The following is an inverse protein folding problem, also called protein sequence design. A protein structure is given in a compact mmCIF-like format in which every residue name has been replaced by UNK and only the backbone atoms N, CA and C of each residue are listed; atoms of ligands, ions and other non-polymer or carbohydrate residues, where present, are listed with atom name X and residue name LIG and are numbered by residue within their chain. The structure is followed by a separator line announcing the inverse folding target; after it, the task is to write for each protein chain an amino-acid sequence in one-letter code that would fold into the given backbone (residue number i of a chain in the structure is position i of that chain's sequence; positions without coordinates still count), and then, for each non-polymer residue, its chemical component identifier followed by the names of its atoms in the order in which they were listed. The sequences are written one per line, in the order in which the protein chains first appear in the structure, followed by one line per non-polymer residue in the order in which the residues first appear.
data_IF_191733497593
#
_entry.id   IF_191733497593
#
_cell.length_a   1.000
_cell.length_b   1.000
_cell.length_c   1.000
_cell.angle_alpha   90.00
_cell.angle_beta   90.00
_cell.angle_gamma   90.00
#
_symmetry.space_group_name_H-M   'P 1'
#
loop_
_entity.id
_entity.type
_entity.pdbx_description
1 polymer ?
#
# COMPACT_ATOMS: atom_id res chain seq x y z
N UNK A 1 -8.66 -11.67 -7.57
CA UNK A 1 -7.29 -12.54 -8.14
C UNK A 1 -6.16 -11.99 -7.35
N UNK A 2 -6.09 -10.83 -7.04
CA UNK A 2 -4.42 -10.15 -6.62
C UNK A 2 -4.30 -10.98 -5.25
N UNK A 3 -5.63 -11.20 -4.74
CA UNK A 3 -5.60 -12.00 -3.05
C UNK A 3 -4.77 -13.58 -3.07
N UNK A 4 -5.43 -14.27 -4.11
CA UNK A 4 -5.37 -15.33 -4.10
C UNK A 4 -3.47 -15.86 -5.06
N UNK A 5 -2.95 -14.79 -5.72
CA UNK A 5 -1.84 -14.52 -6.28
C UNK A 5 -0.79 -14.85 -5.11
N UNK A 6 -1.27 -13.61 -3.95
CA UNK A 6 -0.18 -13.70 -2.76
C UNK A 6 -0.86 -14.62 -1.96
N UNK A 7 -1.82 -15.38 -1.96
CA UNK A 7 -1.79 -16.54 -0.98
C UNK A 7 -1.07 -17.95 -1.60
N UNK A 8 -0.87 -17.70 -3.01
CA UNK A 8 -0.08 -18.81 -3.72
C UNK A 8 1.06 -18.49 -3.35
N UNK A 9 1.95 -17.71 -3.44
CA UNK A 9 3.07 -17.27 -3.21
C UNK A 9 3.50 -17.14 -1.91
N UNK A 10 2.70 -16.92 -1.24
CA UNK A 10 3.17 -17.29 0.60
C UNK A 10 2.80 -19.05 0.76
N UNK A 11 2.29 -19.76 -0.18
CA UNK A 11 2.13 -20.91 0.34
C UNK A 11 3.66 -21.36 -0.33
N UNK A 12 4.85 -20.91 -0.94
CA UNK A 12 5.89 -21.06 -1.50
C UNK A 12 7.02 -20.73 -0.59
N UNK A 13 6.69 -20.27 1.20
CA UNK A 13 7.25 -19.85 2.13
C UNK A 13 8.06 -18.68 2.08
N UNK A 14 8.48 -18.46 3.55
CA UNK A 14 8.73 -16.80 3.70
C UNK A 14 9.99 -16.32 3.12
N UNK A 15 10.72 -17.11 2.28
CA UNK A 15 11.89 -16.83 1.43
C UNK A 15 11.63 -16.39 -0.23
N UNK A 16 10.31 -16.63 -0.26
CA UNK A 16 9.85 -16.27 -1.36
C UNK A 16 9.18 -14.78 -1.12
N UNK A 17 7.73 -14.63 -0.45
CA UNK A 17 7.41 -13.93 0.22
C UNK A 17 8.31 -12.50 0.39
N UNK A 18 9.55 -12.60 1.35
CA UNK A 18 10.69 -11.58 1.20
C UNK A 18 11.06 -11.01 -0.04
N UNK A 19 11.51 -12.22 -1.11
CA UNK A 19 11.77 -11.72 -1.82
C UNK A 19 10.94 -10.25 -2.67
N UNK A 20 9.79 -11.43 -2.78
CA UNK A 20 8.81 -9.96 -3.75
C UNK A 20 8.50 -8.68 -3.02
N UNK A 21 8.21 -9.07 -1.61
CA UNK A 21 7.95 -7.61 -1.21
C UNK A 21 9.41 -7.17 -1.15
N UNK A 22 10.24 -7.37 -1.30
CA UNK A 22 11.56 -6.31 -0.98
C UNK A 22 11.52 -5.46 -2.41
N UNK A 23 11.37 -6.35 -3.81
CA UNK A 23 11.88 -6.23 -5.19
C UNK A 23 10.57 -5.32 -5.56
N UNK A 24 9.28 -5.94 -4.97
CA UNK A 24 8.18 -5.07 -4.94
C UNK A 24 7.86 -3.62 -4.36
N UNK A 25 8.35 -3.64 -2.78
CA UNK A 25 8.56 -2.55 -2.55
C UNK A 25 9.86 -1.44 -2.90
N UNK A 26 10.47 -1.69 -3.33
CA UNK A 26 11.38 -0.96 -3.87
C UNK A 26 11.29 -0.46 -5.10
N UNK A 27 10.41 -1.37 -5.78
CA UNK A 27 10.36 -1.09 -7.85
C UNK A 27 9.29 -0.43 -7.75
N UNK A 28 8.18 -0.81 -6.88
CA UNK A 28 6.92 -0.62 -6.87
C UNK A 28 6.35 0.72 -6.01
N UNK A 29 7.66 0.87 -5.23
CA UNK A 29 6.96 1.97 -3.88
C UNK A 29 7.75 2.95 -3.76
N UNK A 30 9.49 2.64 -3.47
CA UNK A 30 9.97 3.67 -3.32
C UNK A 30 10.78 4.58 -5.11
N UNK A 31 11.13 3.99 -5.32
CA UNK A 31 11.03 3.84 -6.58
C UNK A 31 10.57 4.99 -6.99
N UNK A 32 8.97 4.60 -7.82
CA UNK A 32 8.01 5.56 -8.14
C UNK A 32 7.44 6.77 -7.45
N UNK A 33 7.63 6.53 -5.87
CA UNK A 33 7.80 7.84 -5.18
C UNK A 33 8.61 8.79 -5.19
N UNK A 34 10.03 8.70 -5.05
CA UNK A 34 11.23 9.27 -5.41
C UNK A 34 11.17 9.73 -6.67
N UNK A 35 10.99 9.07 -7.88
CA UNK A 35 10.44 9.76 -9.54
C UNK A 35 9.72 11.04 -9.10
N UNK A 36 8.11 10.67 -8.78
CA UNK A 36 7.42 11.65 -8.70
C UNK A 36 7.83 12.29 -8.15
N UNK A 37 8.78 12.47 -6.95
CA UNK A 37 8.89 13.87 -6.05
C UNK A 37 9.96 14.59 -7.01
N UNK A 38 10.98 13.90 -7.56
CA UNK A 38 12.22 14.59 -8.29
C UNK A 38 11.07 15.22 -9.70
N UNK A 39 10.34 14.33 -10.02
CA UNK A 39 9.63 15.26 -11.21
C UNK A 39 8.54 16.38 -11.12
N UNK A 40 7.96 16.30 -9.70
CA UNK A 40 7.71 17.07 -9.30
C UNK A 40 8.61 18.99 -9.22
N UNK A 41 9.89 18.48 -8.40
CA UNK A 41 10.56 19.49 -8.22
C UNK A 41 11.50 20.23 -9.72
N UNK A 42 11.52 19.01 -10.45
CA UNK A 42 11.70 19.46 -12.18
C UNK A 42 10.49 20.34 -12.65
N UNK A 43 9.66 20.33 -12.75
CA UNK A 43 8.35 20.77 -13.10
C UNK A 43 8.19 22.18 -12.53
N UNK A 44 8.74 22.36 -11.36
CA UNK A 44 8.79 23.27 -10.59
C UNK A 44 10.12 24.33 -10.85
N UNK A 45 11.06 23.72 -10.74
CA UNK A 45 12.15 24.70 -11.24
C UNK A 45 12.24 25.29 -12.74
N UNK A 46 11.46 24.45 -13.78
CA UNK A 46 11.70 24.75 -15.32
C UNK A 46 10.35 25.84 -15.59
N UNK A 47 9.68 26.23 -13.89
CA UNK A 47 8.49 27.40 -14.29
C UNK A 47 7.42 26.89 -14.54
N UNK A 48 7.68 25.51 -14.58
CA UNK A 48 5.60 25.39 -14.37
C UNK A 48 5.01 25.59 -13.30
N UNK A 49 3.62 26.06 -13.97
CA UNK A 49 2.77 26.56 -12.66
C UNK A 49 2.05 25.37 -11.97
N UNK A 50 1.81 25.58 -10.74
CA UNK A 50 1.51 25.36 -9.52
C UNK A 50 -0.16 25.05 -9.43
N UNK A 51 -0.83 23.96 -9.34
CA UNK A 51 -1.97 24.38 -9.24
C UNK A 51 -2.42 23.94 -7.91
N UNK A 52 -1.74 24.47 -6.76
CA UNK A 52 -1.68 24.13 -5.39
C UNK A 52 -2.02 25.98 -4.95
N UNK A 53 -3.03 26.28 -4.61
CA UNK A 53 -3.45 28.07 -3.67
C UNK A 53 -2.42 27.74 -2.26
N UNK A 54 -1.24 28.55 -2.35
CA UNK A 54 -0.39 28.58 -1.18
C UNK A 54 -0.93 29.74 -0.50
N UNK A 55 -2.23 30.61 -0.98
CA UNK A 55 -2.79 30.82 0.36
C UNK A 55 -4.15 31.11 0.73
N UNK A 56 -4.28 29.78 0.44
CA UNK A 56 -5.66 29.01 1.47
C UNK A 56 -5.29 28.90 2.83
N UNK A 57 -5.89 28.17 3.17
CA UNK A 57 -5.54 28.18 5.00
C UNK A 57 -4.80 26.51 4.63
N UNK A 58 -3.52 26.36 5.11
CA UNK A 58 -3.04 24.81 5.19
C UNK A 58 -3.92 23.90 5.85
N UNK A 59 -4.51 24.55 7.31
CA UNK A 59 -5.65 23.44 7.69
C UNK A 59 -6.69 23.41 7.65
N UNK A 60 -7.17 22.20 7.24
CA UNK A 60 -8.17 22.07 7.42
C UNK A 60 -9.33 22.42 8.35
N UNK A 61 -10.37 23.23 8.17
CA UNK A 61 -11.90 23.47 9.14
C UNK A 61 -12.34 22.03 9.13
N UNK A 62 -11.77 22.42 10.69
CA UNK A 62 -12.27 20.79 11.64
C UNK A 62 -13.90 20.53 11.80
N UNK A 63 -14.65 22.47 12.24
CA UNK A 63 -16.10 22.09 11.96
C UNK A 63 -16.87 21.36 10.35
N UNK A 64 -16.09 21.05 9.78
CA UNK A 64 -17.06 20.08 8.85
C UNK A 64 -16.13 18.73 8.85
N UNK A 65 -17.60 17.88 9.37
CA UNK A 65 -16.93 16.43 9.39
C UNK A 65 -16.58 15.30 8.52
N UNK A 66 -16.79 16.45 6.63
CA UNK A 66 -16.19 15.64 5.80
C UNK A 66 -14.24 15.59 5.94
N UNK A 67 -13.93 17.06 6.78
CA UNK A 67 -12.17 17.15 7.21
C UNK A 67 -11.84 15.93 8.09
N UNK A 68 -12.57 16.14 9.15
CA UNK A 68 -12.89 15.17 10.24
C UNK A 68 -12.50 13.55 9.48
N UNK A 69 -13.39 13.35 8.87
CA UNK A 69 -13.13 11.86 8.36
C UNK A 69 -11.78 11.33 7.65
N UNK A 70 -11.86 12.96 6.97
CA UNK A 70 -10.52 12.98 5.76
C UNK A 70 -9.48 13.04 6.68
N UNK A 71 -9.26 13.30 7.52
CA UNK A 71 -8.03 13.44 8.87
C UNK A 71 -7.78 12.60 9.80
N UNK A 72 -8.70 11.93 9.47
CA UNK A 72 -8.62 10.37 10.50
C UNK A 72 -8.37 9.37 9.73
N UNK A 73 -8.57 9.42 8.32
CA UNK A 73 -7.98 8.58 6.99
C UNK A 73 -6.70 8.57 7.07
N UNK A 74 -5.87 8.97 7.51
CA UNK A 74 -4.47 9.50 7.34
C UNK A 74 -3.67 8.82 8.50
N UNK A 75 -4.64 8.17 9.52
CA UNK A 75 -3.86 7.38 10.27
C UNK A 75 -4.12 6.31 9.52
N UNK A 76 -5.08 5.65 8.92
CA UNK A 76 -4.74 4.35 8.12
C UNK A 76 -3.78 4.18 7.30
N UNK A 77 -2.87 5.32 6.33
CA UNK A 77 -1.78 5.32 5.39
C UNK A 77 -0.67 4.68 6.73
N UNK A 78 -0.59 4.88 7.78
CA UNK A 78 0.43 4.61 9.05
C UNK A 78 0.08 3.05 9.11
N UNK A 79 -1.02 2.01 9.57
CA UNK A 79 -1.04 0.98 9.78
C UNK A 79 -0.67 0.32 8.98
N UNK A 80 -0.02 -0.52 9.48
CA UNK A 80 0.35 -1.91 9.32
C UNK A 80 2.22 -2.23 9.66
N UNK A 81 2.79 -1.08 10.33
CA UNK A 81 3.81 -0.53 10.55
C UNK A 81 4.28 -1.70 11.67
N UNK A 82 3.52 -2.09 12.53
CA UNK A 82 2.90 -3.00 13.20
C UNK A 82 3.70 -4.58 12.96
N UNK A 83 3.19 -4.67 12.12
CA UNK A 83 3.31 -6.17 11.21
C UNK A 83 4.86 -6.81 10.90
N UNK A 84 6.01 -5.47 11.05
CA UNK A 84 6.83 -5.64 11.63
C UNK A 84 7.62 -6.98 12.28
N UNK A 85 6.55 -6.19 13.49
CA UNK A 85 7.03 -7.13 14.88
C UNK A 85 6.78 -8.66 14.82
N UNK A 86 5.80 -9.13 13.89
CA UNK A 86 5.79 -10.57 13.62
C UNK A 86 6.98 -11.27 13.11
N UNK A 87 7.66 -11.27 12.96
CA UNK A 87 9.34 -10.41 12.44
C UNK A 87 10.59 -10.46 13.12
N UNK A 88 10.46 -9.97 13.91
CA UNK A 88 11.20 -9.39 15.09
C UNK A 88 12.27 -10.75 15.55
N UNK A 89 11.81 -11.66 15.32
CA UNK A 89 13.10 -13.03 15.96
C UNK A 89 13.77 -13.47 14.86
N UNK A 90 13.78 -13.08 13.43
CA UNK A 90 14.08 -13.34 12.39
C UNK A 90 15.14 -12.00 12.38
N UNK A 91 15.55 -11.22 13.01
CA UNK A 91 16.23 -9.80 12.89
C UNK A 91 17.68 -10.24 13.56
N UNK A 92 18.40 -10.05 13.06
CA UNK A 92 19.90 -9.85 13.89
C UNK A 92 20.05 -8.73 14.73
N UNK A 93 20.42 -9.03 16.05
CA UNK A 93 20.08 -7.95 17.26
C UNK A 93 18.96 -7.33 17.62
N UNK A 94 17.54 -7.66 17.66
CA UNK A 94 16.10 -7.21 17.16
C UNK A 94 16.15 -6.28 18.27
N UNK A 95 16.59 -6.29 19.90
CA UNK A 95 16.68 -4.91 20.62
C UNK A 95 17.39 -3.62 19.99
N UNK A 96 17.99 -3.98 19.24
CA UNK A 96 18.82 -2.72 18.48
C UNK A 96 18.52 -2.42 17.13
N UNK A 97 18.27 -3.60 16.32
CA UNK A 97 17.84 -3.02 14.78
C UNK A 97 16.93 -3.00 14.87
N UNK A 98 15.87 -3.63 15.04
CA UNK A 98 14.01 -3.87 15.14
C UNK A 98 13.74 -1.67 15.47
N UNK A 99 13.53 -1.45 16.29
CA UNK A 99 13.37 -0.22 16.24
C UNK A 99 14.32 1.44 15.91
N UNK A 100 14.99 0.70 15.45
CA UNK A 100 16.27 1.56 14.45
C UNK A 100 15.35 1.48 12.99
N UNK A 101 14.74 0.35 12.40
CA UNK A 101 14.60 0.02 11.09
C UNK A 101 12.99 0.31 10.97
N UNK A 102 12.29 0.54 12.01
CA UNK A 102 10.82 1.12 12.37
C UNK A 102 11.05 2.41 12.21
N UNK A 103 12.38 2.74 13.16
CA UNK A 103 12.45 4.39 13.00
C UNK A 103 12.61 5.27 11.92
N UNK A 104 13.02 4.51 11.12
CA UNK A 104 13.85 4.84 9.44
C UNK A 104 12.57 4.63 8.35
N UNK A 105 11.69 3.28 8.86
CA UNK A 105 10.67 3.02 7.74
C UNK A 105 9.23 4.16 8.11
N UNK A 106 9.20 4.67 9.41
CA UNK A 106 8.38 5.50 9.53
C UNK A 106 8.75 7.08 9.14
N UNK A 107 10.07 7.43 9.06
CA UNK A 107 10.74 8.79 8.56
C UNK A 107 10.45 8.48 7.02
N UNK A 108 10.54 7.64 5.98
CA UNK A 108 10.83 7.55 4.82
C UNK A 108 9.21 7.49 4.41
N UNK A 109 8.33 6.98 5.43
CA UNK A 109 6.92 6.66 5.08
C UNK A 109 6.22 8.34 4.71
N UNK A 110 6.80 9.10 6.20
CA UNK A 110 6.22 10.05 6.36
C UNK A 110 6.47 11.42 5.00
N UNK A 111 7.96 10.99 4.55
CA UNK A 111 8.53 11.42 3.90
C UNK A 111 8.04 11.38 1.84
N UNK A 112 7.33 10.32 2.33
CA UNK A 112 6.93 9.88 0.51
C UNK A 112 5.39 10.39 0.67
N UNK A 113 4.66 10.15 1.92
CA UNK A 113 3.38 10.96 1.96
C UNK A 113 3.65 12.57 1.52
N UNK A 114 4.21 13.21 2.35
CA UNK A 114 4.28 14.76 2.94
C UNK A 114 4.59 14.86 1.02
N UNK A 115 5.69 14.66 0.75
CA UNK A 115 6.65 14.71 -0.49
C UNK A 115 5.47 14.71 -2.04
N UNK A 116 5.05 13.40 -1.78
CA UNK A 116 4.21 12.96 -2.68
C UNK A 116 2.97 13.30 -3.38
N UNK A 117 2.23 13.93 -1.92
CA UNK A 117 0.99 14.65 -1.98
C UNK A 117 1.18 16.22 -2.76
N UNK A 118 2.35 16.50 -2.43
CA UNK A 118 2.81 17.82 -2.70
C UNK A 118 3.39 17.56 -4.22
N UNK A 119 4.01 16.92 -4.70
CA UNK A 119 3.77 16.63 -6.22
C UNK A 119 2.86 16.33 -6.98
N UNK A 120 1.66 15.66 -6.08
CA UNK A 120 0.64 15.38 -6.69
C UNK A 120 -0.49 16.71 -7.23
N UNK A 121 -0.34 17.42 -5.92
CA UNK A 121 -0.65 19.04 -6.22
C UNK A 121 -0.64 19.87 -6.61
N UNK A 122 0.76 19.96 -6.94
CA UNK A 122 1.40 20.96 -8.22
C UNK A 122 0.98 20.14 -9.65
N UNK A 123 1.05 19.35 -9.97
CA UNK A 123 0.43 18.95 -11.31
C UNK A 123 -0.90 18.83 -11.48
N UNK A 124 -2.00 18.28 -10.95
CA UNK A 124 -2.94 17.98 -10.39
C UNK A 124 -4.12 18.81 -9.75
N UNK A 125 -4.98 19.80 -10.62
CA UNK A 125 -6.25 20.28 -10.16
C UNK A 125 -6.91 19.85 -9.05
N UNK A 126 -6.98 20.60 -7.76
CA UNK A 126 -8.03 20.00 -6.77
C UNK A 126 -8.97 19.54 -7.06
N UNK A 127 -9.59 20.21 -7.79
CA UNK A 127 -11.45 19.24 -8.37
C UNK A 127 -10.79 18.28 -9.63
N UNK A 128 -10.31 17.66 -10.21
CA UNK A 128 -9.83 16.28 -10.45
C UNK A 128 -8.80 15.32 -9.81
N UNK A 129 -8.92 15.44 -8.38
CA UNK A 129 -8.11 14.94 -7.47
C UNK A 129 -9.01 13.19 -7.11
N UNK A 130 -8.54 12.36 -7.76
CA UNK A 130 -9.19 10.97 -7.35
C UNK A 130 -8.42 10.22 -6.47
N UNK A 131 -8.96 9.49 -5.63
CA UNK A 131 -8.46 9.23 -4.71
C UNK A 131 -7.81 7.39 -5.17
N UNK A 132 -8.23 7.11 -6.30
CA UNK A 132 -7.90 5.75 -6.92
C UNK A 132 -7.03 5.88 -8.54
N UNK A 133 -6.83 7.08 -9.00
CA UNK A 133 -6.42 7.47 -10.06
C UNK A 133 -5.34 8.37 -10.02
N UNK A 134 -5.22 9.04 -9.22
CA UNK A 134 -4.79 10.64 -9.52
C UNK A 134 -3.10 10.25 -9.50
N UNK A 135 -2.56 9.18 -8.49
CA UNK A 135 -1.42 8.74 -9.04
C UNK A 135 -0.44 8.49 -10.05
N UNK A 136 -1.31 8.07 -10.63
CA UNK A 136 -1.41 7.51 -12.26
C UNK A 136 -1.47 8.82 -13.19
N UNK A 137 -2.45 9.46 -13.34
CA UNK A 137 -2.99 10.63 -13.65
C UNK A 137 -1.52 11.45 -13.66
N UNK A 138 -0.83 11.85 -12.26
CA UNK A 138 0.27 12.72 -12.07
C UNK A 138 1.46 12.10 -13.03
N UNK A 139 1.51 10.87 -13.00
CA UNK A 139 2.77 10.79 -13.74
C UNK A 139 2.44 10.68 -15.32
N UNK A 140 1.54 10.50 -15.85
CA UNK A 140 1.32 10.86 -16.90
C UNK A 140 1.52 11.88 -17.33
N UNK A 141 0.85 13.37 -16.72
CA UNK A 141 0.76 14.42 -16.71
C UNK A 141 2.32 15.13 -16.65
N UNK A 142 3.48 14.59 -15.45
CA UNK A 142 4.43 14.72 -15.85
C UNK A 142 5.30 14.00 -16.63
N UNK A 143 4.85 13.06 -17.02
CA UNK A 143 5.69 12.17 -18.60
C UNK A 143 5.64 13.26 -19.79
N UNK A 144 3.84 13.54 -20.05
CA UNK A 144 3.48 14.80 -21.25
C UNK A 144 4.45 15.94 -20.81
N UNK A 145 4.90 16.03 -19.74
CA UNK A 145 5.61 17.75 -19.54
C UNK A 145 6.84 17.30 -20.25
N UNK A 146 7.58 16.40 -19.98
CA UNK A 146 9.22 15.99 -20.49
C UNK A 146 8.91 15.46 -21.68
N UNK A 147 8.39 15.39 -22.29
CA UNK A 147 8.19 14.48 -23.62
C UNK A 147 8.00 13.24 -23.56
N UNK A 148 8.00 12.17 -22.48
CA UNK A 148 8.47 11.04 -21.95
C UNK A 148 7.46 10.02 -21.82
N UNK A 149 5.85 10.56 -22.35
CA UNK A 149 5.34 9.55 -22.24
C UNK A 149 5.14 7.93 -22.33
N UNK A 150 5.75 7.66 -22.94
CA UNK A 150 6.29 6.20 -23.30
C UNK A 150 6.40 5.89 -21.70
N UNK A 151 6.84 6.15 -21.20
CA UNK A 151 7.24 5.72 -19.52
C UNK A 151 6.06 5.14 -18.84
N UNK A 152 4.87 5.73 -19.01
CA UNK A 152 3.84 6.06 -18.59
C UNK A 152 2.79 3.94 -18.18
N UNK A 153 3.01 3.28 -19.11
CA UNK A 153 2.56 2.28 -18.77
C UNK A 153 3.67 0.85 -18.06
N UNK A 154 5.08 1.70 -18.57
CA UNK A 154 6.32 0.67 -17.47
C UNK A 154 6.04 1.46 -16.37
N UNK A 155 5.26 2.58 -15.31
CA UNK A 155 5.07 3.04 -13.49
C UNK A 155 3.91 2.04 -13.28
N UNK A 156 3.13 2.43 -14.45
CA UNK A 156 1.60 1.28 -13.93
C UNK A 156 2.10 0.42 -13.74
N UNK A 157 3.06 -0.58 -14.57
CA UNK A 157 3.11 -1.73 -14.10
C UNK A 157 3.97 -2.32 -13.15
N UNK A 158 4.91 -1.06 -12.44
CA UNK A 158 6.13 -1.01 -11.71
C UNK A 158 5.09 -0.79 -10.09
N UNK A 159 3.87 -0.27 -10.22
CA UNK A 159 2.97 0.01 -8.91
C UNK A 159 2.19 -0.88 -8.98
N UNK A 160 1.82 -1.50 -9.93
CA UNK A 160 1.10 -3.08 -10.07
C UNK A 160 1.80 -3.92 -9.07
N UNK A 161 2.71 -4.17 -9.13
CA UNK A 161 3.60 -4.88 -8.68
C UNK A 161 3.77 -4.63 -7.47
N UNK A 162 4.09 -3.27 -6.66
CA UNK A 162 4.17 -2.50 -5.81
C UNK A 162 2.67 -3.16 -4.47
N UNK A 163 1.43 -2.97 -5.33
CA UNK A 163 0.35 -2.95 -4.77
C UNK A 163 0.73 -4.80 -4.81
N UNK A 164 0.91 -5.69 -5.27
CA UNK A 164 1.01 -6.92 -5.26
C UNK A 164 2.01 -7.76 -3.93
N UNK A 165 3.01 -6.68 -4.12
CA UNK A 165 4.02 -6.97 -2.95
C UNK A 165 3.43 -6.18 -1.64
N UNK A 166 2.55 -5.44 -1.47
CA UNK A 166 1.57 -5.12 -0.69
C UNK A 166 0.82 -5.93 0.26
N UNK A 167 -0.19 -6.11 -0.82
CA UNK A 167 -1.22 -7.43 -0.73
C UNK A 167 -0.50 -8.88 0.18
N UNK A 168 0.94 -9.15 -0.45
CA UNK A 168 1.59 -10.39 -0.22
C UNK A 168 1.94 -10.38 1.82
N UNK A 169 2.56 -8.95 1.85
CA UNK A 169 2.76 -9.04 3.28
C UNK A 169 1.44 -8.55 4.17
N UNK A 170 0.47 -8.41 3.80
CA UNK A 170 -0.64 -8.36 3.94
C UNK A 170 -1.09 -9.37 4.56
N UNK A 171 -0.84 -10.58 3.68
CA UNK A 171 -1.58 -12.45 3.65
C UNK A 171 -0.67 -12.44 4.58
N UNK A 172 0.65 -12.82 4.27
CA UNK A 172 1.90 -13.69 5.05
C UNK A 172 1.63 -13.02 6.62
N UNK A 173 1.76 -12.05 7.00
CA UNK A 173 2.19 -11.37 8.26
C UNK A 173 1.21 -12.14 9.35
N UNK A 174 -0.03 -11.47 9.14
CA UNK A 174 -1.02 -12.14 10.00
C UNK A 174 -1.70 -13.66 10.11
N UNK A 175 -1.31 -14.11 8.93
CA UNK A 175 -1.53 -15.58 8.74
C UNK A 175 -0.63 -16.07 9.64
N UNK A 176 1.14 -15.53 9.81
CA UNK A 176 1.88 -16.20 10.51
C UNK A 176 1.33 -15.84 12.14
N UNK A 177 1.02 -14.65 12.58
CA UNK A 177 0.61 -14.36 13.69
C UNK A 177 -0.46 -15.46 14.13
N UNK A 178 -1.43 -15.57 13.85
CA UNK A 178 -2.87 -16.62 13.73
C UNK A 178 -1.55 -17.86 14.08
N UNK A 179 -0.92 -18.19 12.99
CA UNK A 179 -0.51 -19.96 13.26
C UNK A 179 0.46 -20.23 14.59
N UNK A 180 1.18 -18.65 15.18
CA UNK A 180 1.97 -18.59 16.85
C UNK A 180 0.87 -18.78 17.67
N UNK A 181 -0.11 -18.56 17.27
CA UNK A 181 -1.90 -18.52 18.19
C UNK A 181 -2.08 -20.06 18.34
N UNK A 182 -2.21 -20.89 17.41
CA UNK A 182 -2.60 -21.94 16.73
C UNK A 182 -1.67 -22.62 17.55
N UNK A 183 -0.30 -22.37 17.37
CA UNK A 183 0.62 -23.24 18.23
C UNK A 183 0.66 -23.25 19.73
N UNK A 184 0.58 -22.25 20.21
CA UNK A 184 0.48 -22.02 21.53
C UNK A 184 -0.89 -22.78 21.72
N UNK A 185 -1.81 -23.40 21.36
CA UNK A 185 -2.95 -24.26 21.86
C UNK A 185 -3.90 -23.35 21.94
N UNK A 186 -4.22 -21.89 21.80
CA UNK A 186 -5.38 -21.07 21.78
C UNK A 186 -6.59 -21.72 20.57
N UNK A 187 -6.03 -22.34 19.52
CA UNK A 187 -6.97 -22.38 18.49
C UNK A 187 -6.80 -24.03 18.21
N UNK A 188 -8.00 -24.36 17.24
CA UNK A 188 -8.26 -26.06 16.70
C UNK A 188 -6.85 -26.43 16.11
N UNK A 189 -7.07 -27.51 15.92
CA UNK A 189 -5.86 -28.32 15.33
C UNK A 189 -5.95 -28.31 14.08
N UNK A 190 -6.77 -27.73 13.44
CA UNK A 190 -6.90 -27.45 11.84
C UNK A 190 -6.28 -26.01 11.27
N UNK A 191 -5.75 -25.18 12.65
CA UNK A 191 -5.44 -23.83 12.22
C UNK A 191 -3.63 -24.15 12.37
N UNK A 192 -3.11 -25.38 12.94
CA UNK A 192 -2.02 -25.89 13.18
C UNK A 192 -1.54 -26.83 11.59
N UNK A 193 -2.37 -27.08 10.96
CA UNK A 193 -1.94 -27.97 9.54
C UNK A 193 -0.66 -26.87 8.56
N UNK A 194 0.05 -27.31 8.59
CA UNK A 194 1.33 -26.62 7.44
C UNK A 194 1.47 -27.56 6.16
N UNK A 195 2.04 -26.89 5.35
CA UNK A 195 2.66 -27.29 4.04
C UNK A 195 4.28 -28.07 4.46
N UNK A 196 4.49 -28.55 3.55
CA UNK A 196 5.62 -29.91 3.56
C UNK A 196 6.66 -28.28 3.72
N UNK A 197 6.58 -27.42 3.37
CA UNK A 197 7.68 -26.23 3.53
C UNK A 197 7.93 -25.56 4.97
N UNK A 198 6.73 -26.06 5.91
CA UNK A 198 6.15 -25.47 7.34
C UNK A 198 5.47 -23.92 7.19
N UNK A 199 4.75 -23.77 6.17
CA UNK A 199 3.90 -23.08 5.65
C UNK A 199 2.60 -23.01 6.68
N UNK A 200 1.41 -22.18 7.30
CA UNK A 200 0.35 -22.21 7.95
C UNK A 200 -1.02 -22.86 6.58
N UNK A 201 -0.44 -23.55 5.86
CA UNK A 201 -1.85 -23.93 4.65
C UNK A 201 -3.59 -23.20 4.74
N UNK A 202 -3.86 -23.95 5.90
CA UNK A 202 -5.59 -23.70 6.49
C UNK A 202 -5.74 -22.28 6.60
N UNK A 203 -4.87 -21.65 7.25
CA UNK A 203 -5.11 -19.97 7.54
C UNK A 203 -5.21 -19.75 6.84
N UNK A 204 -3.93 -19.64 5.39
CA UNK A 204 -4.23 -19.04 4.32
C UNK A 204 -5.13 -19.86 3.29
N UNK A 205 -5.83 -20.58 3.40
CA UNK A 205 -6.81 -20.69 2.88
C UNK A 205 -8.17 -20.29 3.43
N UNK A 206 -8.72 -20.13 4.63
CA UNK A 206 -9.57 -19.88 5.08
C UNK A 206 -9.63 -18.26 5.05
N UNK A 207 -8.52 -17.36 5.28
CA UNK A 207 -8.36 -15.92 4.86
C UNK A 207 -8.70 -15.84 3.28
N UNK A 208 -8.54 -16.62 2.23
CA UNK A 208 -8.74 -16.63 0.96
C UNK A 208 -10.03 -16.48 0.82
N UNK A 209 -10.68 -17.82 1.29
CA UNK A 209 -12.17 -17.71 1.15
C UNK A 209 -12.93 -16.46 1.71
N UNK A 210 -12.23 -16.39 2.99
CA UNK A 210 -13.38 -15.08 4.16
C UNK A 210 -12.81 -13.57 3.10
N UNK A 211 -11.75 -13.51 2.41
CA UNK A 211 -11.83 -12.39 1.71
C UNK A 211 -12.78 -12.81 0.19
N UNK A 212 -12.98 -13.51 -0.31
CA UNK A 212 -13.34 -13.55 -1.38
C UNK A 212 -14.76 -13.71 -1.30
N UNK A 213 -15.37 -14.15 -0.09
CA UNK A 213 -16.70 -14.10 0.15
C UNK A 213 -17.25 -12.39 0.57
N UNK A 214 -16.07 -11.96 1.65
CA UNK A 214 -16.56 -10.47 1.34
C UNK A 214 -16.80 -9.71 0.30
N UNK A 215 -15.23 -9.37 -0.66
CA UNK A 215 -15.87 -9.42 -1.89
C UNK A 215 -16.72 -9.21 -2.89
N UNK A 216 -16.98 -10.06 -2.96
CA UNK A 216 -18.35 -10.75 -3.73
C UNK A 216 -19.46 -10.07 -2.83
N UNK A 217 -19.83 -10.37 -1.73
CA UNK A 217 -20.93 -9.37 -0.65
C UNK A 217 -20.79 -8.13 -1.39
N UNK A 218 -19.35 -7.31 -0.75
CA UNK A 218 -19.74 -6.00 -1.11
C UNK A 218 -19.70 -5.21 -2.70
N UNK A 219 -19.40 -6.23 -3.28
CA UNK A 219 -19.64 -5.96 -5.00
C UNK A 219 -21.10 -6.03 -5.48
N UNK A 220 -21.74 -7.07 -4.56
CA UNK A 220 -23.14 -7.12 -4.86
C UNK A 220 -23.96 -6.07 -4.46
N UNK A 221 -23.48 -5.61 -3.15
CA UNK A 221 -24.25 -4.31 -2.33
C UNK A 221 -24.02 -2.98 -3.38
N UNK A 222 -22.65 -2.86 -4.17
CA UNK A 222 -22.34 -1.82 -4.81
C UNK A 222 -23.32 -2.05 -5.86
N UNK A 223 -23.64 -3.09 -6.97
CA UNK A 223 -24.27 -3.40 -7.58
C UNK A 223 -25.98 -2.86 -7.50
N UNK A 224 -26.80 -2.99 -6.21
CA UNK A 224 -27.67 -2.83 -5.90
C UNK A 224 -27.76 -1.51 -5.49
N UNK A 225 -27.08 -0.85 -4.80
CA UNK A 225 -26.86 0.47 -4.49
C UNK A 225 -26.63 1.81 -5.88
N UNK A 226 -26.30 1.05 -6.84
CA UNK A 226 -26.48 1.63 -7.94
C UNK A 226 -27.63 1.65 -9.09
N UNK A 227 -28.38 2.64 -8.70
CA UNK A 227 -29.98 2.39 -9.67
C UNK A 227 -29.22 2.49 -10.78
N UNK A 228 -29.16 2.06 -11.64
CA UNK A 228 -29.50 1.93 -13.39
C UNK A 228 -29.75 3.64 -13.49
N UNK A 229 -28.78 4.50 -14.29
CA UNK A 229 -28.77 5.46 -14.55
C UNK A 229 -28.79 5.10 -16.09
N UNK A 230 -30.22 4.66 -16.77
CA UNK A 230 -30.31 4.99 -18.21
C UNK A 230 -30.35 6.11 -18.61
#
# INVERSE_FOLDING_TARGET
IIYWLATFISLKGMSWVGKVAKIGGMVGTIIPAALLIILGIIYLASGGHSNMDFNSSFFPDFTNFDNVVLAASIFLFYAGMEMGGIHVKDVENPSKNYPKAVFIGALITVLIFVLGTFALGVIIPAKDINLTQSLLVGFDNYFRYIHASWLSPIIAVALAFGVLAGVLTWVAGPSKGIFAVGKAGYMPPFFQKTNKLGVQKNILFVQGIAVTVLSLLFLSLIHISEPTRH
#
